data_IF_251234014899
#
_entry.id   IF_251234014899
#
_cell.length_a   1.000
_cell.length_b   1.000
_cell.length_c   1.000
_cell.angle_alpha   90.00
_cell.angle_beta   90.00
_cell.angle_gamma   90.00
#
_symmetry.space_group_name_H-M   'P 1'
#
loop_
_entity.id
_entity.type
_entity.pdbx_description
1 polymer ?
#
# COMPACT_ATOMS: atom_id res chain seq x y z
N UNK A 1 -5.56 24.25 -16.78
CA UNK A 1 -5.51 22.61 -17.54
C UNK A 1 -6.02 21.83 -16.05
N UNK A 2 -6.63 21.57 -16.01
CA UNK A 2 -6.47 20.27 -14.50
C UNK A 2 -6.87 18.76 -15.26
N UNK A 3 -5.89 18.23 -16.01
CA UNK A 3 -5.77 16.66 -17.15
C UNK A 3 -5.69 16.01 -15.66
N UNK A 4 -6.65 15.73 -15.11
CA UNK A 4 -6.36 14.38 -14.13
C UNK A 4 -6.08 13.15 -14.46
N UNK A 5 -5.05 12.88 -13.82
CA UNK A 5 -5.06 11.41 -14.60
C UNK A 5 -6.06 10.24 -14.25
N UNK A 6 -6.52 9.52 -15.82
CA UNK A 6 -7.74 9.01 -15.61
C UNK A 6 -8.28 7.78 -14.40
N UNK A 7 -8.92 7.87 -14.25
CA UNK A 7 -9.69 6.68 -12.36
C UNK A 7 -8.38 5.56 -12.73
N UNK A 8 -8.62 4.97 -13.67
CA UNK A 8 -7.52 3.17 -14.33
C UNK A 8 -6.52 3.36 -13.85
N UNK A 9 -5.60 4.70 -14.21
CA UNK A 9 -4.00 4.97 -13.97
C UNK A 9 -4.30 5.28 -12.56
N UNK A 10 -4.50 5.66 -12.01
CA UNK A 10 -4.50 6.33 -10.32
C UNK A 10 -4.91 4.21 -9.65
N UNK A 11 -5.45 4.06 -10.38
CA UNK A 11 -5.69 2.22 -9.89
C UNK A 11 -4.60 1.25 -10.08
N UNK A 12 -3.83 1.68 -11.31
CA UNK A 12 -2.88 1.02 -11.61
C UNK A 12 -1.35 1.47 -10.99
N UNK A 13 -1.34 2.85 -10.49
CA UNK A 13 -0.19 3.45 -9.43
C UNK A 13 -0.33 3.02 -8.22
N UNK A 14 -1.92 3.31 -7.55
CA UNK A 14 -2.39 2.51 -5.99
C UNK A 14 -1.91 1.04 -6.34
N UNK A 15 -1.68 0.23 -7.05
CA UNK A 15 -1.50 -1.57 -6.87
C UNK A 15 0.00 -1.52 -7.12
N UNK A 16 0.95 -1.04 -7.75
CA UNK A 16 2.30 -0.71 -7.77
C UNK A 16 2.85 0.16 -6.50
N UNK A 17 2.09 0.53 -5.54
CA UNK A 17 2.95 1.20 -4.25
C UNK A 17 2.49 -0.14 -3.54
N UNK A 18 1.20 -0.98 -3.60
CA UNK A 18 1.17 -1.72 -2.52
C UNK A 18 2.02 -2.87 -2.81
N UNK A 19 2.38 -2.77 -3.97
CA UNK A 19 3.34 -4.72 -4.51
C UNK A 19 4.69 -4.28 -3.75
N UNK A 20 4.92 -2.56 -3.72
CA UNK A 20 6.53 -2.07 -4.16
C UNK A 20 6.74 -1.20 -2.25
N UNK A 21 5.35 -0.84 -1.65
CA UNK A 21 5.98 -0.14 -0.43
C UNK A 21 6.52 -1.24 0.19
N UNK A 22 6.41 -2.71 0.60
CA UNK A 22 6.76 -3.00 1.87
C UNK A 22 8.29 -3.73 1.05
N UNK A 23 9.21 -4.34 2.06
CA UNK A 23 10.36 -4.55 1.99
C UNK A 23 10.58 -5.44 3.24
N UNK A 24 11.66 -6.24 2.91
CA UNK A 24 12.11 -7.30 4.15
C UNK A 24 13.56 -6.27 4.81
N UNK A 25 13.12 -6.16 5.96
CA UNK A 25 14.26 -5.62 6.78
C UNK A 25 15.01 -6.86 7.78
N UNK A 26 16.56 -7.04 7.13
CA UNK A 26 17.12 -7.73 8.04
C UNK A 26 17.79 -7.04 9.65
N UNK A 27 17.40 -7.96 10.47
CA UNK A 27 17.98 -7.26 11.67
C UNK A 27 19.32 -7.92 12.05
N UNK A 28 20.13 -7.36 13.09
CA UNK A 28 21.49 -7.92 13.37
C UNK A 28 21.64 -9.39 14.15
N UNK A 29 20.88 -9.91 14.54
CA UNK A 29 20.77 -11.04 15.42
C UNK A 29 20.15 -11.62 14.43
N UNK A 30 19.91 -12.14 13.32
CA UNK A 30 19.55 -12.77 12.45
C UNK A 30 17.72 -12.82 12.22
N UNK A 31 17.42 -12.05 12.82
CA UNK A 31 15.89 -11.72 12.42
C UNK A 31 15.27 -10.87 11.51
N UNK A 32 14.41 -10.57 11.13
CA UNK A 32 13.75 -10.12 9.74
C UNK A 32 12.63 -9.40 10.18
N UNK A 33 11.48 -8.47 9.48
CA UNK A 33 10.57 -8.12 9.61
C UNK A 33 10.27 -7.55 8.11
N UNK A 34 8.77 -7.66 8.23
CA UNK A 34 8.21 -6.78 6.62
C UNK A 34 7.66 -5.14 7.50
N UNK A 35 8.95 -4.53 6.29
CA UNK A 35 8.32 -3.04 6.93
C UNK A 35 7.97 -2.39 5.41
N UNK A 36 6.91 -1.21 5.58
CA UNK A 36 6.73 -0.18 4.94
C UNK A 36 7.96 0.64 4.85
N UNK A 37 7.95 1.25 3.71
CA UNK A 37 9.35 1.66 3.11
C UNK A 37 8.78 3.65 3.56
N UNK A 38 7.77 3.84 3.75
CA UNK A 38 6.64 5.22 3.34
C UNK A 38 6.23 5.65 4.97
N UNK A 39 6.15 4.73 5.92
CA UNK A 39 5.83 4.94 7.02
C UNK A 39 6.28 4.10 8.27
N UNK A 40 7.58 2.98 8.05
CA UNK A 40 7.92 2.39 9.07
C UNK A 40 7.41 1.04 10.02
N UNK A 41 6.03 1.42 9.55
CA UNK A 41 5.21 0.20 10.36
C UNK A 41 5.64 -1.15 9.81
N UNK A 42 5.98 -2.04 10.77
CA UNK A 42 6.17 -3.36 10.37
C UNK A 42 5.63 -4.43 11.20
N UNK A 43 5.75 -5.89 10.64
CA UNK A 43 5.67 -6.63 11.39
C UNK A 43 6.42 -7.91 11.35
N UNK A 44 6.60 -8.88 11.98
CA UNK A 44 7.64 -9.69 11.76
C UNK A 44 7.43 -10.86 10.82
N UNK A 45 8.77 -11.14 10.13
CA UNK A 45 8.92 -11.68 8.90
C UNK A 45 8.09 -12.64 8.58
N UNK A 46 7.57 -13.50 9.19
CA UNK A 46 6.47 -14.93 9.81
C UNK A 46 5.27 -14.14 8.76
N UNK A 47 4.65 -13.14 9.27
CA UNK A 47 3.70 -12.16 9.32
C UNK A 47 3.48 -11.46 7.53
N UNK A 48 2.72 -11.77 6.93
CA UNK A 48 2.39 -11.07 5.41
C UNK A 48 2.48 -9.80 5.86
N UNK A 49 3.30 -9.37 4.70
CA UNK A 49 2.98 -7.61 4.51
C UNK A 49 1.45 -7.16 4.72
N UNK A 50 0.92 -7.42 3.98
CA UNK A 50 -0.87 -7.03 4.18
C UNK A 50 -1.63 -6.79 5.85
N UNK A 51 -0.47 -7.95 6.54
CA UNK A 51 -1.31 -7.54 8.08
C UNK A 51 -0.19 -6.26 8.98
N UNK A 52 0.38 -5.48 8.24
CA UNK A 52 0.74 -4.47 8.74
C UNK A 52 0.05 -3.49 8.67
N UNK A 53 -0.02 -2.95 10.21
CA UNK A 53 -1.18 -1.60 10.65
C UNK A 53 -0.14 -0.39 10.47
N UNK A 54 -0.55 -0.41 9.15
CA UNK A 54 -0.08 1.30 8.49
C UNK A 54 -0.51 2.49 9.38
N UNK A 55 0.46 3.37 9.40
CA UNK A 55 0.15 5.02 9.96
C UNK A 55 -1.09 5.74 9.35
N UNK A 56 -2.22 6.34 9.70
CA UNK A 56 -3.12 6.57 9.31
C UNK A 56 -3.11 7.49 7.82
N UNK A 57 -1.95 8.41 7.85
CA UNK A 57 -1.63 9.24 6.79
C UNK A 57 -0.70 8.53 5.83
N UNK A 58 -0.47 7.12 5.80
CA UNK A 58 0.30 6.63 4.90
C UNK A 58 -0.08 6.42 3.92
N UNK A 59 0.31 6.56 2.60
CA UNK A 59 0.38 6.99 1.29
C UNK A 59 -0.92 5.42 0.70
N UNK A 60 0.15 4.14 1.59
CA UNK A 60 -0.63 2.87 1.12
C UNK A 60 -1.86 2.48 1.85
N UNK A 61 -2.20 3.00 2.69
CA UNK A 61 -3.52 3.23 3.19
C UNK A 61 -4.38 3.38 1.68
N UNK A 62 -4.15 4.70 1.67
CA UNK A 62 -4.83 5.11 0.37
C UNK A 62 -5.02 4.76 -0.87
N UNK A 63 -4.02 3.73 -1.13
CA UNK A 63 -3.96 3.32 -2.40
C UNK A 63 -5.08 2.21 -1.78
N UNK A 64 -4.81 1.35 -0.62
CA UNK A 64 -6.06 0.24 0.03
C UNK A 64 -7.21 0.90 -0.47
N UNK A 65 -7.40 2.31 0.53
CA UNK A 65 -8.56 2.76 0.00
C UNK A 65 -9.42 3.15 -1.68
N UNK A 66 -8.24 3.44 -2.36
CA UNK A 66 -8.51 3.62 -3.69
C UNK A 66 -8.95 2.59 -4.55
N UNK A 67 -8.29 1.33 -3.94
CA UNK A 67 -8.54 0.25 -4.64
C UNK A 67 -9.75 -0.75 -4.06
N UNK A 68 -10.25 -0.42 -2.92
CA UNK A 68 -11.24 -1.16 -2.16
C UNK A 68 -12.84 -0.68 -2.55
N UNK A 69 -12.25 0.84 -3.31
CA UNK A 69 -13.93 1.52 -3.50
C UNK A 69 -13.95 0.71 -4.86
N UNK A 70 -15.53 -0.02 -4.74
CA UNK A 70 -15.64 -0.27 -6.29
C UNK A 70 -16.12 1.12 -7.27
N UNK A 71 -15.76 0.76 -8.10
CA UNK A 71 -16.41 1.96 -9.36
C UNK A 71 -17.76 1.58 -9.35
N UNK A 72 -18.26 3.39 -9.18
CA UNK A 72 -19.82 3.09 -8.95
C UNK A 72 -20.56 3.32 -10.37
N UNK A 73 -20.95 2.44 -10.80
CA UNK A 73 -21.62 1.94 -11.58
C UNK A 73 -23.00 2.85 -11.95
N UNK A 74 -23.05 3.98 -12.19
CA UNK A 74 -24.27 4.47 -12.17
C UNK A 74 -25.07 3.99 -13.01
N UNK A 75 -26.21 2.94 -13.81
CA UNK A 75 -26.85 2.84 -14.76
C UNK A 75 -27.91 3.69 -14.71
N UNK A 76 -27.93 4.48 -15.41
CA UNK A 76 -29.68 5.01 -15.97
C UNK A 76 -30.80 3.85 -16.09
#
# INVERSE_FOLDING_TARGET
MTDFAAPEDIRKVATALLKTAIEIVSEEDGGAHNQCKLCNASVPWLQTGDEIKHAPDCPVVLAQRILSSKPRLHSV
#
